data_IF_889909644435
#
_entry.id   IF_889909644435
#
_cell.length_a   1.000
_cell.length_b   1.000
_cell.length_c   1.000
_cell.angle_alpha   90.00
_cell.angle_beta   90.00
_cell.angle_gamma   90.00
#
_symmetry.space_group_name_H-M   'P 1'
#
loop_
_entity.id
_entity.type
_entity.pdbx_description
1 polymer ?
#
# COMPACT_ATOMS: atom_id res chain seq x y z
N UNK A 1 8.41 -22.53 -9.72
CA UNK A 1 8.27 -22.06 -8.37
C UNK A 1 6.68 -21.08 -8.36
N UNK A 2 6.67 -21.26 -7.43
CA UNK A 2 4.86 -20.76 -7.21
C UNK A 2 5.26 -19.39 -6.63
N UNK A 3 4.46 -18.42 -7.10
CA UNK A 3 3.97 -16.80 -6.83
C UNK A 3 3.11 -16.95 -5.75
N UNK A 4 3.02 -16.29 -5.01
CA UNK A 4 2.23 -15.73 -4.05
C UNK A 4 1.50 -14.67 -4.19
N UNK A 5 0.35 -14.67 -4.26
CA UNK A 5 -0.76 -13.97 -4.32
C UNK A 5 -0.59 -12.87 -3.05
N UNK A 6 -0.93 -11.71 -2.94
CA UNK A 6 -1.31 -10.73 -1.66
C UNK A 6 -2.16 -9.68 -1.78
N UNK A 7 -2.90 -9.24 -1.20
CA UNK A 7 -3.77 -8.30 -1.13
C UNK A 7 -3.21 -6.81 0.17
N UNK A 8 -2.64 -5.74 -0.49
CA UNK A 8 -1.88 -4.56 -0.04
C UNK A 8 -3.31 -3.86 0.16
N UNK A 9 -3.93 -3.11 1.20
CA UNK A 9 -4.21 -1.81 1.54
C UNK A 9 -3.23 -0.57 2.00
N UNK A 10 -3.48 0.41 1.35
CA UNK A 10 -2.20 1.57 1.33
C UNK A 10 -3.00 2.45 2.11
N UNK A 11 -2.60 3.28 2.52
CA UNK A 11 -3.26 4.31 3.41
C UNK A 11 -2.19 5.70 3.29
N UNK A 12 -2.96 6.90 3.36
CA UNK A 12 -2.40 8.47 3.59
C UNK A 12 -3.46 9.35 4.44
N UNK A 13 -3.08 9.91 5.51
CA UNK A 13 -3.74 10.68 5.20
C UNK A 13 -3.13 12.22 5.61
N UNK A 14 -1.68 12.12 5.44
CA UNK A 14 -0.96 13.45 5.67
C UNK A 14 -0.19 14.03 4.25
N UNK A 15 0.47 15.51 4.23
CA UNK A 15 0.79 15.58 3.10
C UNK A 15 0.18 15.33 1.56
N UNK A 16 1.09 15.17 0.67
CA UNK A 16 0.82 14.84 -0.39
C UNK A 16 0.10 13.30 -0.27
N UNK A 17 -1.13 13.09 0.09
CA UNK A 17 -1.60 11.55 0.04
C UNK A 17 -1.36 11.04 -1.20
N UNK A 18 -2.50 11.25 -2.86
CA UNK A 18 -2.24 11.01 -3.28
C UNK A 18 -0.66 9.99 -3.92
N UNK A 19 0.15 11.33 -4.13
CA UNK A 19 1.62 11.05 -4.19
C UNK A 19 2.10 10.20 -3.33
N UNK A 20 1.54 9.62 -1.96
CA UNK A 20 2.50 8.96 -1.27
C UNK A 20 2.34 7.39 -1.90
N UNK A 21 0.68 7.34 -2.31
CA UNK A 21 0.15 6.20 -2.75
C UNK A 21 1.09 5.55 -4.01
N UNK A 22 1.03 6.83 -4.82
CA UNK A 22 2.37 6.34 -6.45
C UNK A 22 3.31 6.11 -5.63
N UNK A 23 3.93 6.47 -5.16
CA UNK A 23 5.35 6.35 -4.69
C UNK A 23 5.25 5.20 -4.00
N UNK A 24 4.42 4.61 -3.21
CA UNK A 24 4.74 3.43 -2.69
C UNK A 24 4.08 2.23 -3.68
N UNK A 25 3.32 2.37 -4.49
CA UNK A 25 3.10 1.13 -5.69
C UNK A 25 4.78 1.08 -6.23
N UNK A 26 5.03 2.51 -6.81
CA UNK A 26 6.60 2.12 -7.64
C UNK A 26 7.55 1.35 -6.75
N UNK A 27 6.96 1.29 -5.19
CA UNK A 27 8.72 0.80 -4.32
C UNK A 27 8.05 -0.59 -4.47
N UNK A 28 6.86 -0.88 -4.35
CA UNK A 28 6.30 -2.46 -4.26
C UNK A 28 6.43 -3.29 -5.01
N UNK A 29 6.67 -2.31 -6.66
CA UNK A 29 6.54 -3.11 -8.08
C UNK A 29 8.01 -3.65 -8.14
N UNK A 30 9.12 -2.46 -7.52
CA UNK A 30 10.60 -2.75 -7.61
C UNK A 30 11.23 -3.75 -6.08
N UNK A 31 10.64 -3.84 -5.68
CA UNK A 31 10.54 -4.64 -3.91
C UNK A 31 9.97 -5.93 -3.60
N UNK A 32 9.15 -5.92 -4.15
CA UNK A 32 8.08 -6.88 -3.57
C UNK A 32 7.68 -8.29 -4.99
N UNK A 33 7.30 -7.18 -6.17
CA UNK A 33 6.59 -8.37 -6.66
C UNK A 33 5.69 -7.50 -8.06
N UNK A 34 5.03 -7.98 -8.68
CA UNK A 34 4.26 -7.37 -9.75
C UNK A 34 3.09 -7.46 -9.41
N UNK A 35 2.66 -5.79 -9.70
CA UNK A 35 1.55 -5.60 -9.32
C UNK A 35 0.30 -5.74 -10.47
N UNK A 36 -0.74 -7.03 -10.12
CA UNK A 36 -1.60 -7.37 -11.06
C UNK A 36 -2.84 -6.37 -10.89
N UNK A 37 -3.35 -5.74 -9.89
CA UNK A 37 -4.71 -4.91 -9.98
C UNK A 37 -4.51 -3.76 -8.63
N UNK A 38 -5.35 -2.88 -9.63
CA UNK A 38 -5.17 -1.49 -8.62
C UNK A 38 -6.19 -1.42 -8.09
N UNK A 39 -7.12 -1.38 -6.93
CA UNK A 39 -8.44 -0.44 -7.35
C UNK A 39 -8.73 1.11 -7.35
N UNK A 40 -9.84 1.34 -7.03
CA UNK A 40 -9.94 2.88 -7.23
C UNK A 40 -9.21 3.69 -6.28
N UNK A 41 -8.94 5.20 -6.43
CA UNK A 41 -8.69 5.45 -4.96
C UNK A 41 -9.78 5.96 -3.98
N UNK A 42 -10.02 5.80 -2.76
CA UNK A 42 -11.10 6.34 -1.99
C UNK A 42 -10.80 6.89 -0.63
N UNK A 43 -11.52 8.00 -0.15
CA UNK A 43 -10.93 8.49 0.97
C UNK A 43 -11.87 8.10 2.40
N UNK A 44 -11.48 7.79 3.36
CA UNK A 44 -12.14 7.33 4.55
C UNK A 44 -12.07 7.95 5.55
N UNK A 45 -13.09 8.46 6.69
CA UNK A 45 -12.56 9.44 7.77
C UNK A 45 -11.72 8.99 8.71
N UNK A 46 -11.15 9.69 9.55
CA UNK A 46 -10.06 9.17 10.60
C UNK A 46 -10.92 9.15 11.72
N UNK A 47 -10.49 7.71 11.92
CA UNK A 47 -11.39 7.13 13.84
C UNK A 47 -11.14 7.96 14.86
N UNK A 48 -12.34 8.96 15.23
CA UNK A 48 -12.28 9.38 16.60
C UNK A 48 -11.76 10.60 16.81
N UNK A 49 -11.04 11.36 15.53
CA UNK A 49 -10.35 12.07 15.91
C UNK A 49 -10.50 13.05 14.73
N UNK A 50 -11.31 14.21 15.31
CA UNK A 50 -11.85 14.99 14.29
C UNK A 50 -11.12 16.34 13.24
N UNK A 51 -9.98 16.36 13.95
CA UNK A 51 -8.87 17.36 13.84
C UNK A 51 -8.23 16.78 12.30
N UNK A 52 -8.29 15.60 12.12
CA UNK A 52 -6.94 14.72 11.31
C UNK A 52 -7.71 14.90 9.72
N UNK A 53 -7.11 14.97 9.05
CA UNK A 53 -7.40 15.14 7.13
C UNK A 53 -7.49 13.49 7.14
N UNK A 54 -8.87 13.79 5.90
CA UNK A 54 -9.66 12.11 6.14
C UNK A 54 -8.02 11.32 4.91
N UNK A 55 -8.36 10.02 5.63
CA UNK A 55 -7.52 9.36 4.42
C UNK A 55 -7.42 8.90 3.29
N UNK A 56 -6.76 8.87 2.45
CA UNK A 56 -7.32 8.33 1.12
C UNK A 56 -6.67 6.68 1.04
N UNK A 57 -7.06 5.93 0.76
CA UNK A 57 -6.71 4.44 0.47
C UNK A 57 -7.10 3.68 -0.60
N UNK A 58 -5.96 2.71 -0.87
CA UNK A 58 -6.33 2.00 -2.39
C UNK A 58 -5.68 0.45 -1.79
N UNK A 59 -6.40 -0.30 -2.99
CA UNK A 59 -6.23 -1.87 -2.52
C UNK A 59 -5.24 -1.73 -3.93
N UNK A 60 -4.51 -3.01 -3.35
CA UNK A 60 -3.30 -3.60 -4.79
C UNK A 60 -3.24 -5.09 -4.55
N UNK A 61 -3.38 -5.79 -5.82
CA UNK A 61 -3.08 -7.24 -5.57
C UNK A 61 -1.85 -7.22 -6.46
N UNK A 62 -0.74 -8.02 -5.59
CA UNK A 62 0.25 -8.34 -6.08
C UNK A 62 0.88 -10.07 -5.88
N UNK A 63 1.53 -10.20 -7.36
CA UNK A 63 2.34 -11.44 -7.03
C UNK A 63 3.63 -11.09 -6.74
N UNK A 64 3.99 -12.16 -5.68
CA UNK A 64 5.64 -12.00 -5.09
C UNK A 64 5.90 -13.61 -4.61
N UNK A 65 7.33 -13.37 -5.06
CA UNK A 65 8.53 -14.25 -4.67
C UNK A 65 8.59 -14.14 -3.21
N UNK A 66 8.30 -13.80 -2.28
CA UNK A 66 8.75 -13.50 -1.08
C UNK A 66 7.54 -13.98 -0.32
N UNK A 67 8.21 -14.02 1.17
CA UNK A 67 7.37 -14.87 2.02
C UNK A 67 6.72 -13.88 3.43
N UNK A 68 5.17 -14.40 3.93
CA UNK A 68 4.60 -13.48 4.57
C UNK A 68 5.77 -12.50 5.36
N UNK A 69 6.44 -12.80 6.10
CA UNK A 69 7.01 -12.30 7.07
C UNK A 69 8.53 -11.64 6.31
N UNK A 70 9.56 -11.57 4.86
CA UNK A 70 9.40 -10.83 4.25
C UNK A 70 8.82 -10.07 3.58
N UNK A 71 7.70 -9.40 3.44
CA UNK A 71 6.54 -8.97 3.01
C UNK A 71 7.15 -8.05 3.85
N UNK A 72 6.35 -8.17 4.87
CA UNK A 72 6.16 -7.49 5.68
C UNK A 72 7.35 -6.29 6.12
N UNK A 73 8.49 -6.79 6.22
CA UNK A 73 9.16 -6.08 6.52
C UNK A 73 9.60 -4.94 5.45
N UNK A 74 9.38 -5.62 4.09
CA UNK A 74 9.93 -4.57 3.18
C UNK A 74 8.74 -3.21 3.34
N UNK A 75 7.10 -3.88 3.35
CA UNK A 75 6.42 -2.68 3.79
C UNK A 75 6.18 -2.25 4.43
N UNK A 76 6.98 -1.99 5.70
CA UNK A 76 7.16 -1.51 6.95
C UNK A 76 8.19 -0.73 6.80
N UNK A 77 9.03 -0.76 6.19
CA UNK A 77 10.64 0.30 5.60
C UNK A 77 9.80 1.10 4.22
N UNK A 78 8.89 0.60 3.47
CA UNK A 78 8.44 1.58 2.90
C UNK A 78 7.60 2.88 3.49
N UNK A 79 6.81 2.59 4.33
CA UNK A 79 5.93 2.92 5.07
C UNK A 79 6.74 4.49 6.00
N UNK A 80 8.36 4.39 6.05
CA UNK A 80 9.22 4.90 6.63
C UNK A 80 9.74 5.85 5.65
#
# INVERSE_FOLDING_TARGET
MLDKQAYILLGSNLGNRSGFLKAAIKAIEKQCGIVLKKSSIYETEPWGVIQQPSYLNQVIEINTLLEPEQLLQVLLAIET
#
